data_IF_720564671143
#
_entry.id   IF_720564671143
#
_cell.length_a   1.000
_cell.length_b   1.000
_cell.length_c   1.000
_cell.angle_alpha   90.00
_cell.angle_beta   90.00
_cell.angle_gamma   90.00
#
_symmetry.space_group_name_H-M   'P 1'
#
loop_
_entity.id
_entity.type
_entity.pdbx_description
1 polymer ?
#
# COMPACT_ATOMS: atom_id res chain seq x y z
N UNK A 1 10.55 -10.37 6.08
CA UNK A 1 11.87 -11.14 5.75
C UNK A 1 11.39 -12.25 4.95
N UNK A 2 11.89 -12.77 3.70
CA UNK A 2 11.30 -13.39 3.11
C UNK A 2 10.02 -13.44 2.51
N UNK A 3 9.83 -14.53 1.54
CA UNK A 3 8.12 -14.83 0.71
C UNK A 3 8.18 -16.25 0.60
N UNK A 4 6.81 -16.67 0.20
CA UNK A 4 6.47 -18.01 -0.44
C UNK A 4 5.84 -18.14 -1.33
N UNK A 5 5.70 -18.83 -2.42
CA UNK A 5 5.13 -19.07 -3.67
C UNK A 5 4.08 -20.20 -3.42
N UNK A 6 3.01 -20.33 -3.68
CA UNK A 6 1.46 -21.45 -3.44
C UNK A 6 0.96 -21.16 -4.97
N UNK A 7 1.09 -22.85 -5.20
CA UNK A 7 0.40 -22.90 -7.00
C UNK A 7 -0.57 -24.54 -6.79
N UNK A 8 -1.01 -24.35 -7.25
CA UNK A 8 -1.72 -26.29 -7.57
C UNK A 8 -1.07 -26.83 -8.75
N UNK A 9 0.17 -26.00 -9.72
CA UNK A 9 0.62 -26.52 -10.59
C UNK A 9 1.44 -27.71 -10.51
N UNK A 10 2.01 -28.19 -11.02
CA UNK A 10 3.45 -29.29 -10.23
C UNK A 10 4.65 -28.82 -11.27
N UNK A 11 4.39 -27.62 -12.33
CA UNK A 11 5.37 -27.01 -12.06
C UNK A 11 6.32 -25.89 -11.44
N UNK A 12 5.34 -25.62 -10.32
CA UNK A 12 6.18 -24.97 -9.20
C UNK A 12 7.01 -25.80 -8.71
N UNK A 13 7.76 -27.42 -8.56
CA UNK A 13 8.94 -27.40 -8.39
C UNK A 13 10.06 -27.39 -9.12
N UNK A 14 9.41 -26.97 -10.67
CA UNK A 14 10.65 -26.91 -11.54
C UNK A 14 11.64 -25.29 -11.45
N UNK A 15 10.72 -24.09 -10.54
CA UNK A 15 10.75 -22.97 -10.34
C UNK A 15 12.25 -23.02 -9.38
N UNK A 16 12.24 -23.81 -8.45
CA UNK A 16 13.53 -23.76 -7.79
C UNK A 16 14.69 -23.78 -8.64
N UNK A 17 14.50 -24.59 -9.49
CA UNK A 17 15.97 -24.54 -10.85
C UNK A 17 16.08 -23.77 -11.29
N UNK A 18 14.78 -22.87 -11.84
CA UNK A 18 14.95 -21.83 -13.00
C UNK A 18 15.17 -20.45 -11.80
N UNK A 19 15.31 -20.05 -10.95
CA UNK A 19 14.95 -19.09 -10.19
C UNK A 19 16.44 -19.08 -9.54
N UNK A 20 17.44 -17.93 -10.11
CA UNK A 20 18.47 -17.84 -9.42
C UNK A 20 18.68 -17.49 -7.87
N UNK A 21 17.66 -16.82 -7.91
CA UNK A 21 17.47 -15.97 -6.13
C UNK A 21 17.15 -16.82 -5.33
N UNK A 22 16.33 -18.20 -5.68
CA UNK A 22 15.95 -19.58 -5.13
C UNK A 22 17.24 -20.39 -5.14
N UNK A 23 17.68 -20.42 -5.80
CA UNK A 23 19.22 -21.31 -5.80
C UNK A 23 20.39 -20.70 -5.21
N UNK A 24 20.51 -19.23 -5.17
CA UNK A 24 21.37 -19.06 -4.12
C UNK A 24 21.40 -18.00 -2.89
N UNK A 25 20.09 -18.52 -2.27
CA UNK A 25 19.89 -17.89 -1.06
C UNK A 25 20.01 -18.78 0.08
N UNK A 26 19.96 -18.32 0.81
CA UNK A 26 20.03 -19.06 2.35
C UNK A 26 19.28 -19.55 2.81
N UNK A 27 18.55 -20.43 3.30
CA UNK A 27 17.23 -20.84 4.12
C UNK A 27 17.04 -19.91 5.07
N UNK A 28 15.39 -19.43 5.56
CA UNK A 28 14.59 -18.72 6.17
C UNK A 28 15.44 -19.40 7.57
N UNK A 29 15.78 -18.05 8.34
CA UNK A 29 15.88 -18.50 9.53
C UNK A 29 14.80 -19.00 10.65
N UNK A 30 15.15 -20.06 11.55
CA UNK A 30 14.20 -20.62 12.25
C UNK A 30 13.23 -20.10 13.60
N UNK A 31 13.02 -18.25 13.38
CA UNK A 31 12.18 -18.16 14.19
C UNK A 31 11.27 -17.59 13.02
N UNK A 32 11.91 -17.09 11.57
CA UNK A 32 10.63 -16.78 10.58
C UNK A 32 9.67 -18.29 10.22
N UNK A 33 10.08 -19.31 10.19
CA UNK A 33 8.88 -19.69 9.71
C UNK A 33 7.78 -20.08 10.88
N UNK A 34 8.28 -20.78 12.11
CA UNK A 34 6.62 -20.18 13.06
C UNK A 34 6.22 -18.95 13.47
N UNK A 35 7.06 -18.01 12.83
CA UNK A 35 5.92 -16.56 13.14
C UNK A 35 4.96 -16.90 11.87
N UNK A 36 5.80 -16.95 10.72
CA UNK A 36 4.72 -17.20 9.09
C UNK A 36 3.71 -18.13 9.93
N UNK A 37 4.09 -18.81 10.12
CA UNK A 37 2.89 -20.35 10.48
C UNK A 37 1.81 -19.72 11.51
N UNK A 38 2.19 -19.20 12.48
CA UNK A 38 1.43 -18.16 13.46
C UNK A 38 0.72 -17.34 13.08
N UNK A 39 0.86 -17.03 11.74
CA UNK A 39 0.36 -15.44 11.31
C UNK A 39 -0.74 -16.09 10.18
N UNK A 40 -0.30 -16.98 9.71
CA UNK A 40 -1.03 -17.86 8.92
C UNK A 40 -2.63 -18.65 9.23
N UNK A 41 -2.08 -19.29 10.87
CA UNK A 41 -3.22 -20.03 11.63
C UNK A 41 -3.95 -18.47 12.45
N UNK A 42 -3.99 -17.30 12.82
CA UNK A 42 -4.08 -16.21 13.12
C UNK A 42 -5.52 -15.80 11.86
N UNK A 43 -4.75 -15.99 10.73
CA UNK A 43 -5.74 -15.64 9.56
C UNK A 43 -6.74 -16.24 9.01
N UNK A 44 -6.75 -17.46 8.98
CA UNK A 44 -7.77 -18.47 9.04
C UNK A 44 -8.65 -18.64 10.28
N UNK A 45 -8.36 -18.32 11.52
CA UNK A 45 -9.17 -18.11 12.85
C UNK A 45 -9.67 -17.04 13.04
N UNK A 46 -9.37 -15.63 12.33
CA UNK A 46 -10.13 -14.51 12.62
C UNK A 46 -9.91 -13.76 11.06
N UNK A 47 -11.18 -14.38 10.25
CA UNK A 47 -11.77 -13.46 9.40
C UNK A 47 -12.16 -11.95 9.20
N UNK A 48 -12.35 -11.68 10.67
CA UNK A 48 -12.68 -10.38 10.63
C UNK A 48 -11.82 -9.34 10.39
N UNK A 49 -10.47 -9.92 10.48
CA UNK A 49 -9.30 -9.19 10.31
C UNK A 49 -8.91 -8.39 8.91
N UNK A 50 -9.59 -9.63 7.66
CA UNK A 50 -9.42 -9.05 6.71
C UNK A 50 -10.45 -8.35 6.42
N UNK A 51 -11.90 -8.50 6.88
CA UNK A 51 -13.05 -7.63 6.46
C UNK A 51 -12.97 -6.44 6.90
N UNK A 52 -12.23 -5.93 7.76
CA UNK A 52 -11.95 -4.44 8.64
C UNK A 52 -10.85 -4.21 7.80
N UNK A 53 -9.90 -4.69 7.16
CA UNK A 53 -8.80 -4.35 6.55
C UNK A 53 -9.56 -3.99 5.20
N UNK A 54 -10.54 -4.67 4.68
CA UNK A 54 -11.00 -4.21 3.81
C UNK A 54 -12.31 -3.20 2.98
N UNK A 55 -12.49 -3.20 5.08
CA UNK A 55 -13.20 -1.89 5.02
C UNK A 55 -12.59 -0.62 4.90
N UNK A 56 -11.56 -0.20 5.55
CA UNK A 56 -10.39 0.53 6.28
C UNK A 56 -10.02 1.02 4.61
N UNK A 57 -9.79 -0.15 3.82
CA UNK A 57 -8.99 0.11 2.53
C UNK A 57 -9.86 0.62 1.76
N UNK A 58 -11.40 0.60 1.38
CA UNK A 58 -12.39 1.03 0.48
C UNK A 58 -12.78 2.33 1.26
N UNK A 59 -12.94 2.23 2.14
CA UNK A 59 -12.77 3.68 3.37
C UNK A 59 -12.09 4.53 2.03
N UNK A 60 -10.47 4.53 2.72
CA UNK A 60 -9.70 5.15 2.22
C UNK A 60 -9.71 5.42 0.57
N UNK A 61 -10.13 4.47 -0.17
CA UNK A 61 -10.10 4.41 -1.38
C UNK A 61 -11.13 5.10 -2.07
N UNK A 62 -12.79 5.19 -1.47
CA UNK A 62 -13.32 5.91 -1.71
C UNK A 62 -13.57 7.72 -1.30
N UNK A 63 -12.83 7.83 -0.51
CA UNK A 63 -12.70 9.33 -0.14
C UNK A 63 -11.34 9.85 -0.76
N UNK A 64 -10.51 9.04 -0.91
CA UNK A 64 -9.49 10.11 -1.78
C UNK A 64 -9.99 10.04 -3.07
N UNK A 65 -10.70 9.38 -4.20
CA UNK A 65 -11.62 9.00 -5.18
C UNK A 65 -12.28 10.69 -4.82
N UNK A 66 -12.99 10.72 -3.88
CA UNK A 66 -13.87 11.43 -4.00
C UNK A 66 -13.68 13.12 -4.01
N UNK A 67 -12.57 13.15 -3.84
CA UNK A 67 -11.35 13.89 -3.74
C UNK A 67 -10.66 14.79 -5.18
N UNK A 68 -11.26 13.79 -5.88
CA UNK A 68 -10.54 13.52 -7.30
C UNK A 68 -9.11 13.75 -7.57
N UNK A 69 -8.19 12.66 -6.61
CA UNK A 69 -7.02 12.27 -6.51
C UNK A 69 -6.89 11.03 -7.52
N UNK A 70 -6.01 11.04 -7.97
CA UNK A 70 -5.71 9.86 -9.40
C UNK A 70 -5.33 9.07 -8.50
N UNK A 71 -5.98 8.00 -8.15
CA UNK A 71 -5.67 6.83 -7.18
C UNK A 71 -5.83 5.90 -8.37
N UNK A 72 -5.29 4.60 -8.10
CA UNK A 72 -5.69 3.48 -9.07
C UNK A 72 -7.27 3.12 -9.87
N UNK A 73 -7.08 1.82 -10.60
CA UNK A 73 -8.97 1.89 -10.92
C UNK A 73 -9.93 1.01 -9.80
N UNK A 74 -9.23 0.37 -8.89
CA UNK A 74 -9.61 -0.48 -8.04
C UNK A 74 -8.82 -0.67 -6.74
N UNK A 75 -9.53 -0.69 -5.73
CA UNK A 75 -9.48 -0.53 -3.73
C UNK A 75 -8.49 -1.89 -4.00
N UNK A 76 -7.65 -1.77 -2.69
CA UNK A 76 -6.76 -2.32 -2.37
C UNK A 76 -6.07 -1.80 -1.08
N UNK A 77 -5.67 -2.73 -0.20
CA UNK A 77 -4.85 -2.32 0.78
C UNK A 77 -3.58 -1.62 0.72
N UNK A 78 -3.23 -1.18 -0.13
CA UNK A 78 -2.17 -0.01 -0.75
C UNK A 78 -2.65 0.97 -1.93
N UNK A 79 -3.27 1.89 -1.42
CA UNK A 79 -3.76 3.26 -2.45
C UNK A 79 -2.33 4.14 -2.45
N UNK A 80 -2.10 4.33 -3.74
CA UNK A 80 -1.27 4.55 -4.15
C UNK A 80 -2.38 6.10 -4.80
N UNK A 81 -1.84 7.51 -4.49
CA UNK A 81 -1.85 8.54 -5.19
C UNK A 81 -0.35 9.19 -5.73
N UNK A 82 -0.80 9.26 -7.62
CA UNK A 82 -0.19 9.27 -8.49
C UNK A 82 0.00 10.84 -8.18
N UNK A 83 1.28 11.37 -8.98
CA UNK A 83 1.71 13.05 -8.73
C UNK A 83 2.77 12.87 -9.98
N UNK A 84 2.53 14.03 -10.99
CA UNK A 84 3.39 14.22 -11.98
C UNK A 84 4.39 14.57 -11.80
N UNK A 85 4.51 15.88 -10.67
CA UNK A 85 6.17 16.85 -10.63
C UNK A 85 6.83 16.10 -9.25
N UNK A 86 8.36 16.21 -9.29
CA UNK A 86 8.81 15.57 -8.28
C UNK A 86 8.47 16.84 -7.27
N UNK A 87 9.11 18.03 -7.15
CA UNK A 87 8.93 18.75 -6.58
C UNK A 87 8.02 18.96 -5.33
N UNK A 88 6.55 19.08 -5.88
CA UNK A 88 5.27 19.07 -5.47
C UNK A 88 4.89 17.50 -4.85
N UNK A 89 5.60 16.60 -5.16
CA UNK A 89 5.31 15.19 -4.39
C UNK A 89 5.95 15.18 -3.13
N UNK A 90 7.27 15.85 -3.01
CA UNK A 90 8.30 16.02 -2.06
C UNK A 90 7.66 16.98 -0.84
N UNK A 91 7.13 17.94 -1.55
CA UNK A 91 6.28 18.94 -0.40
C UNK A 91 4.78 18.56 0.12
N UNK A 92 3.94 17.88 -0.87
CA UNK A 92 2.83 16.86 -0.29
C UNK A 92 3.45 15.83 0.89
N UNK A 93 4.06 15.46 0.74
CA UNK A 93 4.96 14.05 1.36
C UNK A 93 5.22 14.84 2.87
N UNK A 94 6.19 15.52 2.89
CA UNK A 94 6.26 16.42 3.89
C UNK A 94 5.22 17.47 4.79
N UNK A 95 4.35 17.76 4.11
CA UNK A 95 3.08 18.19 4.58
C UNK A 95 1.85 17.57 5.38
N UNK A 96 2.24 16.14 4.53
CA UNK A 96 0.77 14.97 5.15
C UNK A 96 2.00 14.46 6.12
N UNK A 97 3.30 14.64 6.23
CA UNK A 97 4.22 13.71 8.02
C UNK A 97 4.06 14.54 8.48
N UNK A 98 4.03 16.12 8.65
CA UNK A 98 3.40 17.47 9.21
C UNK A 98 1.91 17.42 10.03
N UNK A 99 1.14 17.08 9.30
CA UNK A 99 0.12 16.70 9.60
C UNK A 99 -0.38 14.57 10.40
N UNK A 100 0.48 14.26 10.73
CA UNK A 100 1.23 13.35 11.64
C UNK A 100 0.81 12.03 10.84
N UNK A 101 0.46 12.31 9.39
CA UNK A 101 0.31 10.80 8.48
C UNK A 101 1.33 10.49 8.02
N UNK A 102 1.56 9.10 7.59
CA UNK A 102 2.86 8.81 7.46
C UNK A 102 2.05 8.07 6.46
N UNK A 103 3.45 8.35 5.17
CA UNK A 103 2.75 7.62 3.72
C UNK A 103 4.28 7.44 3.04
N UNK A 104 4.23 6.32 2.38
CA UNK A 104 5.42 5.93 1.47
C UNK A 104 5.69 6.86 0.47
N UNK A 105 6.68 7.66 0.00
CA UNK A 105 6.91 8.33 -1.16
C UNK A 105 7.83 7.43 -1.90
N UNK A 106 7.56 7.09 -3.00
CA UNK A 106 7.77 6.44 -4.17
C UNK A 106 8.50 7.15 -5.58
N UNK A 107 9.68 7.06 -5.58
CA UNK A 107 9.93 8.21 -6.82
C UNK A 107 11.02 7.11 -7.57
N UNK A 108 10.63 7.20 -8.85
CA UNK A 108 11.74 6.18 -10.17
C UNK A 108 13.32 6.52 -9.59
N UNK A 109 13.82 5.06 -9.75
CA UNK A 109 13.49 4.05 -10.55
C UNK A 109 12.33 3.22 -9.62
N UNK A 110 12.06 3.56 -8.48
CA UNK A 110 11.79 2.77 -7.37
C UNK A 110 9.74 2.50 -7.76
N UNK A 111 9.30 3.42 -8.78
CA UNK A 111 7.88 3.39 -9.64
C UNK A 111 8.40 2.47 -10.43
N UNK A 112 6.63 1.93 -10.76
CA UNK A 112 6.78 1.02 -12.09
C UNK A 112 7.05 2.14 -13.54
N UNK A 113 6.35 3.51 -13.34
CA UNK A 113 6.07 4.27 -14.40
C UNK A 113 7.55 5.05 -14.02
N UNK A 114 7.27 6.56 -14.61
CA UNK A 114 7.53 7.95 -14.35
C UNK A 114 7.09 8.73 -13.47
N UNK A 115 5.95 8.41 -13.12
CA UNK A 115 5.55 9.14 -12.23
C UNK A 115 6.03 8.99 -10.49
N UNK A 116 5.20 9.68 -9.89
CA UNK A 116 5.65 9.57 -8.67
C UNK A 116 4.67 8.99 -7.42
N UNK A 117 4.76 8.35 -6.90
CA UNK A 117 3.40 7.61 -6.47
C UNK A 117 3.46 8.63 -4.45
N UNK A 118 2.58 8.99 -3.71
CA UNK A 118 2.12 8.98 -2.44
C UNK A 118 1.44 7.81 -2.18
N UNK A 119 2.64 6.46 -1.70
CA UNK A 119 1.57 5.28 -1.35
C UNK A 119 1.23 5.24 0.28
N UNK A 120 -0.13 4.96 0.56
CA UNK A 120 -0.66 4.44 1.48
C UNK A 120 -1.34 3.08 1.89
N UNK A 121 -0.87 2.95 2.80
CA UNK A 121 -0.76 1.20 3.15
C UNK A 121 -1.62 1.68 4.21
N UNK A 122 -2.96 0.64 4.63
CA UNK A 122 -3.61 0.19 5.64
C UNK A 122 -3.92 -0.93 5.76
N UNK A 123 -4.45 -1.16 7.24
CA UNK A 123 -4.55 -2.21 7.74
C UNK A 123 -5.47 -2.52 9.19
N UNK A 124 -5.80 -3.42 9.33
CA UNK A 124 -6.88 -3.78 10.19
C UNK A 124 -6.96 -2.97 11.95
N UNK A 125 -5.75 -2.74 12.19
CA UNK A 125 -5.05 -2.18 13.07
C UNK A 125 -5.78 -0.45 12.98
N UNK A 126 -5.60 0.08 12.54
CA UNK A 126 -6.19 1.67 12.13
C UNK A 126 -8.04 1.62 12.25
N UNK A 127 -7.80 2.44 13.01
CA UNK A 127 -9.60 2.62 13.35
C UNK A 127 -10.07 4.00 11.76
N UNK A 128 -11.32 3.61 12.12
CA UNK A 128 -12.35 4.98 10.92
C UNK A 128 -12.10 5.88 11.33
N UNK A 129 -11.99 6.40 12.50
CA UNK A 129 -11.20 7.63 12.47
C UNK A 129 -9.71 8.41 12.01
N UNK A 130 -8.90 7.14 11.98
CA UNK A 130 -7.10 7.42 12.01
C UNK A 130 -7.39 7.48 10.22
N UNK A 131 -8.73 6.43 9.40
CA UNK A 131 -8.55 6.88 8.59
C UNK A 131 -9.51 8.04 7.47
N UNK A 132 -10.13 8.54 8.57
CA UNK A 132 -10.47 9.86 8.05
C UNK A 132 -10.06 10.96 8.42
N UNK A 133 -8.73 10.81 9.39
CA UNK A 133 -7.87 11.95 9.52
C UNK A 133 -6.79 12.02 7.95
N UNK A 134 -6.35 10.97 7.16
CA UNK A 134 -5.73 10.84 6.61
C UNK A 134 -6.55 11.22 5.28
N UNK A 135 -7.78 11.27 4.79
CA UNK A 135 -8.46 11.88 4.25
C UNK A 135 -8.81 13.08 4.10
N UNK A 136 -8.95 13.99 5.17
CA UNK A 136 -8.78 15.00 5.46
C UNK A 136 -7.44 15.79 5.42
N UNK A 137 -6.26 15.43 5.94
CA UNK A 137 -4.98 15.56 5.42
C UNK A 137 -5.18 15.46 3.86
N UNK A 138 -5.47 14.97 3.16
CA UNK A 138 -5.37 14.99 1.56
C UNK A 138 -6.04 16.64 1.24
N UNK A 139 -6.97 16.06 1.43
CA UNK A 139 -8.50 17.56 1.16
C UNK A 139 -7.11 18.38 1.99
N UNK A 140 -6.72 19.03 3.30
CA UNK A 140 -6.07 19.85 3.02
C UNK A 140 -5.01 20.62 2.12
N UNK A 141 -4.13 19.35 1.49
CA UNK A 141 -3.32 19.48 0.47
C UNK A 141 -3.84 20.30 -0.68
N UNK A 142 -5.25 19.88 -0.92
CA UNK A 142 -5.87 20.40 -1.87
C UNK A 142 -6.15 22.01 -1.42
N UNK A 143 -6.60 21.92 -0.47
CA UNK A 143 -7.30 23.55 -0.28
C UNK A 143 -5.60 24.07 0.00
N UNK A 144 -4.74 23.94 0.70
CA UNK A 144 -3.38 24.67 0.30
C UNK A 144 -3.08 24.95 -1.37
N UNK A 145 -3.92 24.14 -2.50
CA UNK A 145 -3.09 24.52 -3.22
C UNK A 145 -1.96 23.64 -3.95
N UNK A 146 -1.79 22.48 -2.83
CA UNK A 146 -0.42 22.02 -3.62
C UNK A 146 -0.92 20.58 -4.49
N UNK A 147 -2.36 20.27 -4.27
CA UNK A 147 -2.29 19.10 -5.17
C UNK A 147 -3.90 19.97 -6.05
N UNK A 148 -3.62 20.19 -7.28
CA UNK A 148 -4.50 20.22 -8.07
C UNK A 148 -5.62 19.09 -8.86
N UNK A 149 -6.73 18.93 -8.73
CA UNK A 149 -7.48 18.41 -8.93
C UNK A 149 -8.38 18.84 -10.48
N UNK A 150 -8.41 18.04 -11.65
CA UNK A 150 -9.12 18.16 -12.39
C UNK A 150 -10.48 18.20 -12.22
N UNK A 151 -11.55 19.40 -12.35
CA UNK A 151 -12.69 19.31 -11.91
C UNK A 151 -13.13 18.96 -13.26
N UNK A 152 -13.84 17.50 -12.59
CA UNK A 152 -14.62 16.85 -13.98
C UNK A 152 -15.94 17.79 -13.96
N UNK A 153 -15.98 18.16 -15.27
CA UNK A 153 -17.60 18.71 -15.95
C UNK A 153 -18.24 18.34 -16.42
#
# INVERSE_FOLDING_TARGET
IGGFCVSRHRELEAIRFCINAYMFTASSSPSIIPSTRAALRIVAAEPQLRETLWDNANRLYQGLKSLGLPVGPTASPVVAVEMVDRSLTIDCWKALMEAGVYVNLVIPPASPSTNFLLRNSVSAAHSSAQIDTIIAAYAGLITAGLITVATTH
#
